data_IF_838685742786
#
_entry.id   IF_838685742786
#
_cell.length_a   1.000
_cell.length_b   1.000
_cell.length_c   1.000
_cell.angle_alpha   90.00
_cell.angle_beta   90.00
_cell.angle_gamma   90.00
#
_symmetry.space_group_name_H-M   'P 1'
#
loop_
_entity.id
_entity.type
_entity.pdbx_description
1 polymer ?
#
# COMPACT_ATOMS: atom_id res chain seq x y z
N UNK A 1 -3.63 -24.06 6.24
CA UNK A 1 -3.49 -22.65 5.73
C UNK A 1 -4.27 -22.77 4.86
N UNK A 2 -5.26 -21.65 5.21
CA UNK A 2 -6.53 -21.29 4.04
C UNK A 2 -6.19 -21.01 3.06
N UNK A 3 -6.30 -21.14 1.55
CA UNK A 3 -5.71 -20.90 0.25
C UNK A 3 -5.90 -19.65 -0.10
N UNK A 4 -7.15 -18.70 0.64
CA UNK A 4 -7.56 -17.56 0.37
C UNK A 4 -6.46 -16.69 1.30
N UNK A 5 -6.10 -16.65 2.04
CA UNK A 5 -4.93 -16.32 2.86
C UNK A 5 -3.43 -16.24 2.63
N UNK A 6 -3.27 -17.20 1.80
CA UNK A 6 -2.00 -16.82 0.90
C UNK A 6 -2.45 -15.86 0.21
N UNK A 7 -3.61 -16.00 -1.38
CA UNK A 7 -3.26 -14.91 -2.21
C UNK A 7 -3.81 -13.62 -1.56
N UNK A 8 -4.28 -13.62 -0.16
CA UNK A 8 -4.53 -11.78 0.40
C UNK A 8 -3.29 -11.91 0.64
N UNK A 9 -2.01 -12.45 0.79
CA UNK A 9 -0.77 -11.98 1.53
C UNK A 9 0.07 -11.83 -0.07
N UNK A 10 -0.14 -12.52 -0.82
CA UNK A 10 0.69 -12.16 -2.30
C UNK A 10 -0.09 -10.60 -2.35
N UNK A 11 -1.58 -10.56 -2.82
CA UNK A 11 -2.09 -9.23 -2.67
C UNK A 11 -1.30 -8.04 -1.45
N UNK A 12 -1.07 -8.28 -0.91
CA UNK A 12 -0.26 -7.38 0.44
C UNK A 12 0.45 -7.23 0.02
N UNK A 13 1.47 -7.87 -0.73
CA UNK A 13 3.08 -7.62 -0.44
C UNK A 13 2.96 -6.89 -2.20
N UNK A 14 2.10 -7.33 -3.13
CA UNK A 14 2.16 -6.09 -3.99
C UNK A 14 1.63 -4.54 -3.69
N UNK A 15 0.41 -4.69 -2.91
CA UNK A 15 0.44 -3.33 -2.04
C UNK A 15 1.70 -2.49 -1.94
N UNK A 16 1.89 -3.04 -1.08
CA UNK A 16 3.94 -2.60 -0.13
C UNK A 16 4.54 -2.29 -1.12
N UNK A 17 4.66 -3.06 -2.28
CA UNK A 17 5.87 -2.78 -3.36
C UNK A 17 5.09 -1.41 -4.49
N UNK A 18 3.85 -1.41 -4.35
CA UNK A 18 3.10 -0.14 -5.07
C UNK A 18 3.20 1.22 -4.28
N UNK A 19 2.85 0.78 -3.28
CA UNK A 19 3.17 2.43 -1.95
C UNK A 19 4.51 2.51 -2.32
N UNK A 20 5.71 1.78 -2.08
CA UNK A 20 7.11 2.13 -2.40
C UNK A 20 6.82 2.77 -3.47
N UNK A 21 6.89 2.36 -4.63
CA UNK A 21 6.69 2.94 -6.05
C UNK A 21 6.29 4.28 -5.88
N UNK A 22 5.16 4.43 -5.63
CA UNK A 22 4.49 5.80 -5.23
C UNK A 22 5.39 6.78 -4.69
N UNK A 23 5.98 6.39 -3.67
CA UNK A 23 6.61 7.11 -2.78
C UNK A 23 7.66 7.78 -3.37
N UNK A 24 8.78 6.51 -4.11
CA UNK A 24 9.88 6.73 -5.02
C UNK A 24 9.53 7.91 -5.81
N UNK A 25 8.04 8.07 -6.57
CA UNK A 25 7.60 8.84 -7.55
C UNK A 25 7.58 10.25 -7.08
N UNK A 26 6.85 10.57 -5.54
CA UNK A 26 6.55 11.40 -4.97
C UNK A 26 7.70 11.79 -4.36
N UNK A 27 8.90 11.48 -4.17
CA UNK A 27 10.29 11.84 -3.17
C UNK A 27 11.12 12.66 -4.41
N UNK A 28 11.16 12.02 -5.60
CA UNK A 28 11.34 12.93 -6.76
C UNK A 28 10.63 13.98 -7.05
N UNK A 29 9.72 14.30 -7.14
CA UNK A 29 8.89 15.27 -7.28
C UNK A 29 8.69 16.67 -6.25
N UNK A 30 9.08 16.28 -4.61
CA UNK A 30 9.34 17.20 -3.73
C UNK A 30 10.01 17.93 -4.01
N UNK A 31 11.13 17.91 -5.30
CA UNK A 31 12.15 18.98 -5.43
C UNK A 31 11.52 20.30 -5.85
N UNK A 32 10.58 20.14 -6.38
CA UNK A 32 9.49 21.12 -6.87
C UNK A 32 8.18 21.34 -5.81
N UNK A 33 7.99 22.48 -5.08
CA UNK A 33 7.32 22.93 -3.76
C UNK A 33 5.91 23.16 -4.65
N UNK A 34 6.00 24.12 -6.35
CA UNK A 34 4.49 24.00 -6.83
C UNK A 34 4.01 22.98 -7.41
N UNK A 35 4.73 21.85 -7.61
CA UNK A 35 4.20 20.22 -8.17
C UNK A 35 2.55 20.19 -7.75
N UNK A 36 1.72 20.23 -8.87
CA UNK A 36 0.75 19.96 -8.44
C UNK A 36 0.11 18.23 -8.56
N UNK A 37 1.11 17.83 -8.59
CA UNK A 37 0.54 16.29 -8.47
C UNK A 37 1.05 15.72 -7.16
N UNK A 38 2.45 16.40 -6.14
CA UNK A 38 2.66 16.12 -5.00
C UNK A 38 2.20 15.52 -3.81
N UNK A 39 0.53 16.37 -3.21
CA UNK A 39 -0.01 15.88 -2.62
C UNK A 39 -1.00 14.81 -3.12
N UNK A 40 -1.58 14.52 -4.48
CA UNK A 40 -2.50 13.27 -4.57
C UNK A 40 -1.58 12.30 -4.58
N UNK A 41 0.04 12.46 -5.00
CA UNK A 41 0.54 11.23 -4.80
C UNK A 41 0.90 10.90 -3.07
N UNK A 42 0.71 11.31 -2.34
CA UNK A 42 0.82 11.02 -1.11
C UNK A 42 -0.75 10.67 -0.43
N UNK A 43 -1.60 11.06 -1.37
CA UNK A 43 -2.86 10.35 -0.84
C UNK A 43 -2.62 8.98 -1.31
N UNK A 44 -2.57 8.97 -2.54
CA UNK A 44 -2.42 7.57 -3.09
C UNK A 44 -1.32 6.62 -1.63
N UNK A 45 -0.50 7.04 -1.56
CA UNK A 45 0.07 6.40 -1.00
C UNK A 45 -0.07 5.98 0.28
N UNK A 46 -1.01 6.64 0.63
CA UNK A 46 -1.86 6.91 2.32
C UNK A 46 -2.89 5.35 2.44
N UNK A 47 -3.46 5.92 1.06
CA UNK A 47 -4.57 4.94 0.53
C UNK A 47 -4.15 3.69 0.43
N UNK A 48 -2.79 3.40 -0.16
CA UNK A 48 -2.52 1.84 -0.65
C UNK A 48 -1.96 1.26 1.24
N UNK A 49 -0.97 1.94 2.34
CA UNK A 49 -0.98 1.55 2.84
C UNK A 49 -1.94 1.17 4.25
N UNK A 50 -3.10 2.19 3.89
CA UNK A 50 -4.78 1.96 4.65
C UNK A 50 -5.53 0.13 4.02
N UNK A 51 -4.75 0.24 2.45
CA UNK A 51 -5.84 -1.03 2.14
C UNK A 51 -4.83 -2.17 2.62
N UNK A 52 -3.67 -2.32 2.73
CA UNK A 52 -2.38 -3.00 3.32
C UNK A 52 -2.90 -3.58 4.79
N UNK A 53 -3.25 -2.35 5.28
CA UNK A 53 -3.10 -2.57 6.78
C UNK A 53 -4.80 -3.45 7.12
N UNK A 54 -5.96 -3.26 6.57
CA UNK A 54 -6.82 -3.72 6.42
C UNK A 54 -7.25 -5.45 5.86
N UNK A 55 -5.68 -5.56 4.91
CA UNK A 55 -6.16 -6.84 4.16
C UNK A 55 -5.19 -7.87 5.56
N UNK A 56 -4.06 -7.07 6.36
CA UNK A 56 -3.17 -8.17 7.48
C UNK A 56 -4.26 -8.18 8.62
N UNK A 57 -5.70 -7.45 8.76
CA UNK A 57 -6.47 -8.02 9.79
C UNK A 57 -7.30 -9.05 9.34
N UNK A 58 -8.10 -9.11 7.71
CA UNK A 58 -8.79 -10.41 7.31
C UNK A 58 -7.50 -11.85 7.18
N UNK A 59 -6.65 -11.36 6.79
CA UNK A 59 -5.70 -12.61 6.94
C UNK A 59 -5.10 -12.99 8.10
N UNK A 60 -5.48 -12.31 8.94
CA UNK A 60 -5.29 -12.95 10.50
C UNK A 60 -6.54 -13.90 11.18
N UNK A 61 -7.53 -13.00 10.67
CA UNK A 61 -8.78 -13.63 10.83
C UNK A 61 -9.23 -14.99 10.25
N UNK A 62 -8.18 -15.19 8.82
CA UNK A 62 -9.05 -16.54 8.45
C UNK A 62 -7.88 -17.24 8.57
N UNK A 63 -6.27 -17.12 9.46
CA UNK A 63 -5.34 -17.60 10.00
C UNK A 63 -5.82 -18.65 10.91
N UNK A 64 -7.39 -18.35 11.49
CA UNK A 64 -7.44 -18.66 13.28
C UNK A 64 -6.82 -17.82 14.20
N UNK A 65 -7.35 -17.47 15.19
CA UNK A 65 -6.93 -16.97 16.56
C UNK A 65 -5.34 -17.46 16.99
#
# INVERSE_FOLDING_TARGET
MDPDAADLSSVTSSLAELARRVDEVARRRSVDPDDPYLARLHEIERTLHTAERRLRVVIRELAGP
#
